data_IF_443745191260
#
_entry.id   IF_443745191260
#
_cell.length_a   1.000
_cell.length_b   1.000
_cell.length_c   1.000
_cell.angle_alpha   90.00
_cell.angle_beta   90.00
_cell.angle_gamma   90.00
#
_symmetry.space_group_name_H-M   'P 1'
#
loop_
_entity.id
_entity.type
_entity.pdbx_description
1 polymer ?
#
# COMPACT_ATOMS: atom_id res chain seq x y z
N UNK A 1 -18.05 11.98 11.75
CA UNK A 1 -18.56 10.59 12.25
C UNK A 1 -16.99 9.67 11.37
N UNK A 2 -16.99 9.08 11.73
CA UNK A 2 -15.87 7.64 11.88
C UNK A 2 -16.63 6.13 10.95
N UNK A 3 -16.59 6.15 10.11
CA UNK A 3 -16.77 4.87 9.39
C UNK A 3 -16.09 3.28 9.58
N UNK A 4 -15.92 2.71 10.02
CA UNK A 4 -15.34 1.75 10.67
C UNK A 4 -15.20 0.78 9.06
N UNK A 5 -13.81 0.35 9.14
CA UNK A 5 -13.90 -1.19 8.31
C UNK A 5 -14.48 -2.09 8.47
N UNK A 6 -15.49 -2.61 7.54
CA UNK A 6 -16.18 -3.66 7.49
C UNK A 6 -17.87 -2.98 8.18
N UNK A 7 -18.15 -1.80 8.07
CA UNK A 7 -19.61 -0.80 8.30
C UNK A 7 -20.12 -1.57 7.03
N UNK A 8 -21.41 -1.69 7.24
CA UNK A 8 -22.43 -2.04 6.37
C UNK A 8 -22.94 -0.40 5.84
N UNK A 9 -22.70 -0.09 4.80
CA UNK A 9 -23.04 1.14 3.79
C UNK A 9 -24.03 1.01 3.14
N UNK A 10 -25.18 1.48 3.54
CA UNK A 10 -26.36 1.90 2.63
C UNK A 10 -26.55 2.82 1.71
N UNK A 11 -25.42 3.19 0.92
CA UNK A 11 -25.54 3.61 -0.18
C UNK A 11 -25.57 3.04 -1.60
N UNK A 12 -27.20 3.53 -2.12
CA UNK A 12 -27.68 3.04 -3.74
C UNK A 12 -26.15 2.69 -4.66
N UNK A 13 -25.50 3.23 -4.63
CA UNK A 13 -24.01 3.41 -5.40
C UNK A 13 -23.69 1.50 -5.49
N UNK A 14 -23.53 1.08 -3.85
CA UNK A 14 -23.29 -0.10 -4.05
C UNK A 14 -24.16 -1.60 -3.53
N UNK A 15 -25.22 -1.14 -3.45
CA UNK A 15 -26.19 -1.79 -3.26
C UNK A 15 -26.72 -3.21 -4.05
N UNK A 16 -26.18 -3.01 -5.36
CA UNK A 16 -26.25 -4.45 -5.82
C UNK A 16 -25.37 -4.26 -6.96
N UNK A 17 -24.11 -3.79 -6.36
CA UNK A 17 -22.65 -4.31 -6.67
C UNK A 17 -22.09 -5.99 -5.85
N UNK A 18 -21.63 -6.59 -6.20
CA UNK A 18 -20.95 -7.76 -5.90
C UNK A 18 -19.40 -7.27 -5.94
N UNK A 19 -18.92 -6.53 -6.27
CA UNK A 19 -17.66 -6.47 -6.33
C UNK A 19 -17.24 -6.29 -4.91
N UNK A 20 -16.16 -6.72 -4.54
CA UNK A 20 -15.36 -6.13 -2.94
C UNK A 20 -14.78 -4.75 -3.27
N UNK A 21 -14.94 -4.72 -2.01
CA UNK A 21 -14.00 -2.84 -1.80
C UNK A 21 -12.92 -2.93 -2.50
N UNK A 22 -12.09 -3.56 -2.70
CA UNK A 22 -10.66 -4.15 -3.63
C UNK A 22 -10.54 -4.36 -4.37
N UNK A 23 -12.14 -5.25 -5.10
CA UNK A 23 -11.77 -4.80 -6.55
C UNK A 23 -12.78 -3.67 -6.97
N UNK A 24 -13.27 -2.95 -6.23
CA UNK A 24 -14.14 -0.98 -6.58
C UNK A 24 -13.13 -0.10 -6.91
N UNK A 25 -11.98 -0.73 -5.61
CA UNK A 25 -10.50 0.54 -5.67
C UNK A 25 -9.97 0.21 -7.55
N UNK A 26 -9.79 -0.90 -7.26
CA UNK A 26 -8.97 -1.38 -8.65
C UNK A 26 -9.75 -1.16 -9.74
N UNK A 27 -10.75 -0.76 -10.27
CA UNK A 27 -11.16 -0.34 -11.03
C UNK A 27 -11.69 0.77 -10.95
N UNK A 28 -11.00 1.70 -9.86
CA UNK A 28 -11.27 3.45 -10.08
C UNK A 28 -12.67 3.67 -9.72
N UNK A 29 -13.85 2.95 -9.20
CA UNK A 29 -14.88 3.17 -8.71
C UNK A 29 -14.58 3.94 -7.02
N UNK A 30 -16.01 4.28 -6.57
CA UNK A 30 -15.92 4.44 -5.21
C UNK A 30 -15.76 3.18 -4.45
N UNK A 31 -15.63 2.97 -3.06
CA UNK A 31 -15.40 2.20 -2.38
C UNK A 31 -15.23 2.90 -0.63
N UNK A 32 -15.40 2.22 -0.10
CA UNK A 32 -15.52 2.11 1.65
C UNK A 32 -14.95 0.85 2.13
N UNK A 33 -13.85 0.87 2.96
CA UNK A 33 -12.47 0.47 3.38
C UNK A 33 -13.49 -0.38 3.78
N UNK A 34 -12.88 -1.96 3.60
CA UNK A 34 -13.48 -3.24 4.93
C UNK A 34 -12.18 -3.61 5.61
N UNK A 35 -12.61 -4.74 5.97
CA UNK A 35 -11.88 -5.56 7.38
C UNK A 35 -10.38 -6.03 6.35
N UNK A 36 -10.52 -6.10 4.79
CA UNK A 36 -9.24 -6.63 4.06
C UNK A 36 -8.49 -5.33 4.18
N UNK A 37 -9.24 -4.20 3.44
CA UNK A 37 -8.02 -3.15 3.46
C UNK A 37 -7.51 -2.48 4.02
N UNK A 38 -8.16 -2.51 5.49
CA UNK A 38 -8.18 -2.63 7.11
C UNK A 38 -6.64 -2.85 7.56
N UNK A 39 -6.41 -4.35 6.91
CA UNK A 39 -5.12 -5.10 7.32
C UNK A 39 -4.67 -5.18 6.11
N UNK A 40 -4.41 -4.76 5.40
CA UNK A 40 -3.58 -4.55 4.19
C UNK A 40 -2.73 -3.21 4.41
N UNK A 41 -3.90 -2.39 4.85
CA UNK A 41 -3.05 -1.29 5.02
C UNK A 41 -1.93 -1.26 6.37
N UNK A 42 -2.49 -1.57 7.20
CA UNK A 42 -1.66 -2.36 8.80
C UNK A 42 -0.04 -3.20 8.23
N UNK A 43 -0.55 -3.98 7.52
CA UNK A 43 0.61 -4.78 6.89
C UNK A 43 1.43 -3.60 6.38
N UNK A 44 1.00 -2.91 5.14
CA UNK A 44 1.81 -1.77 4.69
C UNK A 44 2.79 -1.20 5.67
N UNK A 45 2.66 -0.28 6.99
CA UNK A 45 2.54 0.27 8.26
C UNK A 45 3.96 -0.83 8.71
N UNK A 46 3.60 -1.84 9.05
CA UNK A 46 4.24 -2.61 9.76
C UNK A 46 5.87 -2.61 8.75
N UNK A 47 5.65 -3.22 7.30
CA UNK A 47 6.60 -3.27 6.61
C UNK A 47 7.65 -2.23 6.39
N UNK A 48 6.88 -1.08 6.25
CA UNK A 48 7.52 -0.04 6.10
C UNK A 48 8.39 0.93 7.12
N UNK A 49 8.08 0.10 8.20
CA UNK A 49 8.65 0.16 9.70
C UNK A 49 9.45 -0.23 9.54
N UNK A 50 9.55 -1.27 9.24
CA UNK A 50 10.96 -2.30 9.43
C UNK A 50 11.67 -2.17 8.32
N UNK A 51 11.69 -1.28 6.92
CA UNK A 51 12.43 -1.21 6.11
C UNK A 51 13.03 0.20 6.88
N UNK A 52 12.12 1.09 7.29
CA UNK A 52 12.88 2.33 7.54
C UNK A 52 14.47 1.90 8.40
N UNK A 53 13.88 0.61 9.50
CA UNK A 53 15.15 0.40 10.10
C UNK A 53 16.08 -0.19 9.68
N UNK A 54 15.82 -1.32 8.42
CA UNK A 54 16.87 -1.71 7.91
C UNK A 54 17.81 -1.35 7.10
N UNK A 55 17.15 -0.01 6.21
CA UNK A 55 17.62 0.75 4.80
C UNK A 55 18.55 0.89 4.91
N UNK A 56 19.46 1.81 6.38
CA UNK A 56 20.87 2.16 6.46
C UNK A 56 21.93 1.69 6.67
N UNK A 57 21.66 0.28 7.02
CA UNK A 57 22.44 -0.37 7.75
C UNK A 57 22.69 -2.23 6.92
N UNK A 58 21.30 -2.33 6.09
CA UNK A 58 21.35 -3.81 5.84
C UNK A 58 20.58 -3.11 4.32
N UNK A 59 21.21 -3.19 3.16
CA UNK A 59 19.93 -3.63 2.32
C UNK A 59 19.50 -4.15 1.68
N UNK A 60 20.20 -5.67 1.83
CA UNK A 60 19.39 -7.03 1.24
C UNK A 60 18.26 -7.00 2.15
N UNK A 61 18.35 -7.23 3.56
CA UNK A 61 17.03 -7.10 3.67
C UNK A 61 15.88 -5.86 3.44
N UNK A 62 16.53 -4.66 3.58
CA UNK A 62 16.00 -3.17 2.95
C UNK A 62 14.98 -3.72 1.43
N UNK A 63 16.24 -4.50 0.61
CA UNK A 63 15.26 -4.83 -0.41
C UNK A 63 14.29 -5.78 -0.65
N UNK A 64 13.78 -7.12 0.55
CA UNK A 64 13.25 -7.63 0.77
C UNK A 64 12.05 -7.16 0.87
N UNK A 65 12.23 -6.41 2.09
CA UNK A 65 11.30 -6.05 2.47
C UNK A 65 10.21 -4.88 1.66
N UNK A 66 11.07 -4.30 1.10
CA UNK A 66 10.34 -3.07 -0.06
C UNK A 66 9.62 -3.85 -1.09
N UNK A 67 10.40 -5.08 -1.68
CA UNK A 67 10.04 -5.99 -2.31
C UNK A 67 8.09 -7.16 -1.97
N UNK A 68 7.99 -6.98 -0.75
CA UNK A 68 6.99 -7.31 0.27
C UNK A 68 5.94 -6.64 0.38
N UNK A 69 6.05 -5.09 0.39
CA UNK A 69 4.97 -4.06 0.37
C UNK A 69 4.77 -3.59 -0.98
N UNK A 70 5.75 -3.47 -1.76
CA UNK A 70 5.02 -2.61 -3.01
C UNK A 70 4.88 -4.13 -3.88
N UNK A 71 3.96 -3.89 -5.05
CA UNK A 71 3.49 -4.46 -6.16
C UNK A 71 4.74 -5.12 -6.84
N UNK A 72 5.43 -4.51 -7.28
CA UNK A 72 6.70 -4.41 -8.25
C UNK A 72 8.04 -4.36 -8.00
N UNK A 73 9.07 -4.22 -8.08
CA UNK A 73 10.36 -3.54 -7.97
C UNK A 73 11.40 -4.21 -8.78
N UNK A 74 12.09 -3.39 -9.15
CA UNK A 74 12.97 -3.21 -10.27
C UNK A 74 14.40 -3.72 -9.84
N UNK A 75 15.23 -3.54 -10.46
CA UNK A 75 16.79 -4.25 -10.10
C UNK A 75 17.00 -2.79 -9.03
N UNK A 76 18.03 -2.56 -8.48
CA UNK A 76 18.91 -1.52 -8.10
C UNK A 76 17.83 -0.54 -8.07
N UNK A 77 16.93 -0.72 -7.04
CA UNK A 77 15.87 0.73 -6.72
C UNK A 77 16.48 0.59 -5.66
N UNK A 78 16.38 2.23 -5.18
CA UNK A 78 16.82 2.81 -3.79
C UNK A 78 15.70 3.96 -3.42
N UNK A 79 15.14 3.79 -2.36
CA UNK A 79 13.92 4.89 -1.88
C UNK A 79 14.39 4.89 -0.32
N UNK A 80 14.55 6.49 -0.11
CA UNK A 80 14.84 6.84 0.94
C UNK A 80 13.55 6.64 1.84
N UNK A 81 13.53 6.27 3.33
CA UNK A 81 12.65 6.68 3.82
C UNK A 81 12.80 7.66 4.57
N UNK A 82 11.96 8.09 5.22
CA UNK A 82 9.90 7.54 5.37
C UNK A 82 9.38 7.20 3.63
N UNK A 83 8.60 6.25 3.43
CA UNK A 83 7.60 5.77 2.30
C UNK A 83 6.57 5.55 2.77
N UNK A 84 5.45 6.36 2.37
CA UNK A 84 4.40 6.32 2.60
C UNK A 84 3.22 5.73 1.60
N UNK A 85 2.76 4.86 2.14
CA UNK A 85 1.46 4.18 0.65
C UNK A 85 0.09 3.72 1.89
N UNK A 86 -0.75 3.65 0.77
CA UNK A 86 -1.87 3.17 1.69
C UNK A 86 -1.81 1.46 1.76
N UNK A 87 -1.75 0.86 0.68
CA UNK A 87 -1.49 -0.50 0.44
C UNK A 87 -0.29 -1.26 0.52
N UNK A 88 0.61 -0.24 -1.06
CA UNK A 88 1.48 -0.65 -1.72
C UNK A 88 1.45 -2.05 -2.73
N UNK A 89 0.46 -2.20 -2.82
CA UNK A 89 0.63 -3.49 -3.49
C UNK A 89 0.37 -3.11 -5.10
N UNK A 90 -0.63 -1.60 -5.46
CA UNK A 90 -0.71 -1.17 -6.41
C UNK A 90 0.46 -0.08 -7.15
N UNK A 91 1.92 -0.80 -6.42
CA UNK A 91 2.94 0.55 -6.59
C UNK A 91 3.66 -0.58 -7.37
N UNK A 92 4.41 0.19 -8.92
CA UNK A 92 5.25 -0.84 -9.18
C UNK A 92 6.45 0.28 -9.85
N UNK A 93 7.72 0.26 -9.61
CA UNK A 93 8.59 0.68 -9.55
C UNK A 93 9.86 0.56 -10.50
N UNK A 94 10.16 0.76 -11.51
CA UNK A 94 11.00 0.21 -12.49
C UNK A 94 12.70 0.14 -11.97
N UNK A 95 13.67 -0.53 -13.20
CA UNK A 95 15.31 -0.61 -12.72
C UNK A 95 15.58 0.47 -12.64
N UNK A 96 16.75 1.02 -11.66
CA UNK A 96 17.57 1.93 -11.49
C UNK A 96 17.06 3.23 -10.49
N UNK A 97 15.34 3.12 -10.03
CA UNK A 97 14.94 4.22 -9.51
C UNK A 97 15.60 4.42 -8.50
N UNK A 98 15.93 6.13 -8.09
CA UNK A 98 16.45 6.48 -6.73
C UNK A 98 14.96 7.60 -6.56
N UNK A 99 14.79 7.21 -4.96
CA UNK A 99 13.69 8.31 -4.82
C UNK A 99 13.71 9.01 -3.10
N UNK A 100 14.31 10.11 -2.60
CA UNK A 100 14.39 10.61 -2.17
C UNK A 100 13.82 10.80 -1.03
N UNK A 101 13.89 11.75 0.38
CA UNK A 101 13.18 11.43 1.57
C UNK A 101 11.83 11.66 1.41
N UNK A 102 10.59 11.34 1.48
CA UNK A 102 9.17 11.40 2.21
C UNK A 102 8.02 11.26 0.57
N UNK A 103 8.67 10.73 0.26
CA UNK A 103 7.44 9.77 -0.75
C UNK A 103 6.36 9.33 -0.30
N UNK A 104 5.06 10.14 -0.61
CA UNK A 104 3.90 9.38 -0.36
C UNK A 104 3.17 9.02 -1.42
N UNK A 105 2.75 7.77 -1.98
CA UNK A 105 1.91 6.88 -2.82
C UNK A 105 0.52 6.73 -1.92
N UNK A 106 -0.81 7.07 -2.14
CA UNK A 106 -1.75 6.90 -1.68
C UNK A 106 -2.67 6.04 -2.86
N UNK A 107 -2.43 4.60 -3.03
CA UNK A 107 -2.44 3.79 -3.88
C UNK A 107 -3.94 2.95 -3.20
#
# INVERSE_FOLDING_TARGET
MTISPGTNFDDPRFRDDERTPAQRMHDGDYYVADDELAAAAKRAVRLLSLYEQAHPTDPDIAAYLLAQVLGQVGEDVDIRPPLRVDYGYNISIGDGSWVNYGLTVLD
#
